data_IF_240067790958
#
_entry.id   IF_240067790958
#
_cell.length_a   1.000
_cell.length_b   1.000
_cell.length_c   1.000
_cell.angle_alpha   90.00
_cell.angle_beta   90.00
_cell.angle_gamma   90.00
#
_symmetry.space_group_name_H-M   'P 1'
#
loop_
_entity.id
_entity.type
_entity.pdbx_description
1 polymer ?
#
# COMPACT_ATOMS: atom_id res chain seq x y z
N UNK A 1 -10.49 -24.28 9.42
CA UNK A 1 -10.32 -23.56 8.45
C UNK A 1 -9.07 -22.91 7.99
N UNK A 2 -8.12 -23.89 6.75
CA UNK A 2 -6.98 -23.49 6.26
C UNK A 2 -6.89 -22.24 5.73
N UNK A 3 -6.31 -21.20 6.35
CA UNK A 3 -6.14 -20.16 5.91
C UNK A 3 -4.76 -20.42 4.50
N UNK A 4 -5.32 -20.44 3.40
CA UNK A 4 -4.49 -20.92 2.15
C UNK A 4 -3.64 -19.37 2.06
N UNK A 5 -2.54 -19.64 2.66
CA UNK A 5 -1.62 -18.75 2.21
C UNK A 5 -1.50 -18.18 0.56
N UNK A 6 -2.47 -17.57 -0.26
CA UNK A 6 -1.74 -17.08 -1.54
C UNK A 6 -0.18 -16.46 -1.94
N UNK A 7 0.23 -16.07 -1.01
CA UNK A 7 1.00 -15.01 -1.00
C UNK A 7 2.36 -16.19 -1.11
N UNK A 8 2.17 -17.29 -0.61
CA UNK A 8 3.22 -18.46 -1.06
C UNK A 8 2.94 -19.13 -1.79
N UNK A 9 2.19 -18.78 -2.40
CA UNK A 9 1.60 -19.88 -3.40
C UNK A 9 2.55 -19.95 -4.83
N UNK A 10 3.04 -20.98 -5.40
CA UNK A 10 4.01 -20.94 -6.48
C UNK A 10 3.43 -20.10 -7.62
N UNK A 11 2.10 -19.97 -8.02
CA UNK A 11 1.29 -19.42 -9.14
C UNK A 11 1.41 -17.79 -9.10
N UNK A 12 1.41 -17.08 -7.99
CA UNK A 12 1.32 -15.64 -7.33
C UNK A 12 2.90 -14.89 -6.97
N UNK A 13 3.78 -15.87 -6.57
CA UNK A 13 5.18 -15.52 -6.13
C UNK A 13 6.15 -14.91 -6.95
N UNK A 14 5.94 -15.43 -7.88
CA UNK A 14 7.04 -14.81 -9.27
C UNK A 14 5.96 -13.16 -9.84
N UNK A 15 4.66 -13.39 -10.33
CA UNK A 15 4.12 -12.29 -10.44
C UNK A 15 3.94 -11.30 -9.48
N UNK A 16 4.04 -11.58 -8.26
CA UNK A 16 3.99 -10.22 -6.98
C UNK A 16 5.48 -9.63 -7.25
N UNK A 17 6.33 -10.36 -6.73
CA UNK A 17 7.99 -10.13 -7.22
C UNK A 17 7.67 -9.27 -8.44
N UNK A 18 7.29 -9.50 -9.76
CA UNK A 18 7.74 -8.35 -10.78
C UNK A 18 6.73 -7.10 -11.06
N UNK A 19 5.61 -7.48 -10.58
CA UNK A 19 4.13 -6.41 -9.77
C UNK A 19 5.66 -5.04 -8.90
N UNK A 20 6.07 -5.51 -7.84
CA UNK A 20 7.03 -4.80 -6.94
C UNK A 20 7.80 -4.31 -7.53
N UNK A 21 8.62 -4.90 -8.23
CA UNK A 21 10.09 -4.64 -8.77
C UNK A 21 9.65 -3.11 -10.01
N UNK A 22 8.66 -3.94 -10.99
CA UNK A 22 8.22 -2.55 -12.00
C UNK A 22 7.64 -1.28 -10.83
N UNK A 23 6.82 -1.57 -10.05
CA UNK A 23 5.61 -0.91 -8.69
C UNK A 23 6.99 0.35 -8.50
N UNK A 24 7.68 -0.35 -8.06
CA UNK A 24 8.88 0.42 -6.71
C UNK A 24 9.98 0.43 -7.55
N UNK A 25 11.22 -0.39 -8.36
CA UNK A 25 12.23 0.27 -8.93
C UNK A 25 12.07 1.33 -10.44
N UNK A 26 11.01 1.06 -10.83
CA UNK A 26 10.97 1.99 -12.63
C UNK A 26 10.28 3.43 -12.05
N UNK A 27 9.40 3.75 -11.28
CA UNK A 27 8.81 4.84 -10.91
C UNK A 27 9.59 5.44 -10.05
N UNK A 28 10.35 4.83 -9.36
CA UNK A 28 11.43 5.82 -8.39
C UNK A 28 12.84 6.22 -9.45
N UNK A 29 13.04 5.51 -10.61
CA UNK A 29 13.16 5.98 -11.65
C UNK A 29 13.30 7.22 -12.50
N UNK A 30 11.77 7.40 -12.80
CA UNK A 30 10.99 8.30 -13.34
C UNK A 30 10.05 9.27 -12.64
N UNK A 31 10.65 9.62 -11.20
CA UNK A 31 10.28 10.37 -10.13
C UNK A 31 8.76 10.35 -10.08
N UNK A 32 8.16 9.13 -10.33
CA UNK A 32 6.78 8.85 -10.69
C UNK A 32 6.37 8.22 -8.56
N UNK A 33 5.29 8.74 -8.77
CA UNK A 33 5.17 8.08 -7.03
C UNK A 33 4.16 6.95 -6.89
N UNK A 34 3.89 6.02 -6.15
CA UNK A 34 3.25 4.54 -6.37
C UNK A 34 2.19 4.65 -5.21
N UNK A 35 1.34 4.44 -5.10
CA UNK A 35 -0.12 4.36 -4.72
C UNK A 35 -0.46 2.81 -4.34
N UNK A 36 0.23 1.99 -3.43
CA UNK A 36 -0.11 0.42 -3.16
C UNK A 36 -0.89 0.19 -2.14
N UNK A 37 -2.36 -0.61 -2.65
CA UNK A 37 -3.16 -1.07 -1.61
C UNK A 37 -2.94 -2.78 -1.54
N UNK A 38 -2.56 -2.61 -0.26
CA UNK A 38 -2.43 -4.10 0.13
C UNK A 38 -2.85 -4.77 1.17
N UNK A 39 -3.20 -5.83 1.51
CA UNK A 39 -3.64 -6.49 2.85
C UNK A 39 -2.34 -7.23 3.87
N UNK A 40 -1.60 -5.93 4.14
CA UNK A 40 -0.77 -6.15 4.95
C UNK A 40 0.47 -6.01 4.07
N UNK A 41 1.62 -5.28 4.41
CA UNK A 41 2.77 -5.05 3.22
C UNK A 41 4.04 -5.56 4.04
N UNK A 42 4.30 -6.95 3.74
CA UNK A 42 5.06 -7.76 4.47
C UNK A 42 6.13 -8.02 3.20
N UNK A 43 7.27 -8.51 3.60
CA UNK A 43 8.12 -9.04 2.40
C UNK A 43 7.35 -10.17 1.63
N UNK A 44 6.75 -10.92 2.64
CA UNK A 44 5.69 -11.95 1.75
C UNK A 44 4.87 -11.57 0.76
N UNK A 45 4.29 -10.19 1.03
CA UNK A 45 3.11 -9.88 0.09
C UNK A 45 3.83 -9.15 -1.20
N UNK A 46 5.04 -8.75 -1.40
CA UNK A 46 6.05 -8.18 -2.18
C UNK A 46 6.66 -9.45 -2.86
N UNK A 47 6.04 -11.03 -2.27
CA UNK A 47 7.16 -11.99 -3.49
C UNK A 47 8.35 -12.34 -2.64
N UNK A 48 8.70 -12.13 -1.56
CA UNK A 48 10.22 -12.14 -1.21
C UNK A 48 11.44 -10.94 -1.78
N UNK A 49 10.97 -10.33 -2.52
CA UNK A 49 12.07 -9.39 -3.25
C UNK A 49 12.93 -9.12 -2.45
N UNK A 50 14.42 -9.53 -2.46
CA UNK A 50 15.63 -9.52 -1.85
C UNK A 50 15.87 -8.16 -2.47
N UNK A 51 16.60 -6.99 -1.37
CA UNK A 51 17.12 -6.22 -1.63
C UNK A 51 16.54 -4.82 -2.46
N UNK A 52 14.48 -4.96 -1.64
CA UNK A 52 13.92 -3.87 -1.82
C UNK A 52 13.28 -3.54 -0.72
N UNK A 53 14.02 -3.54 0.75
CA UNK A 53 13.88 -3.09 2.10
C UNK A 53 14.08 -1.90 2.23
N UNK A 54 15.12 -1.67 1.89
CA UNK A 54 15.37 0.10 1.78
C UNK A 54 14.48 0.82 1.07
N UNK A 55 14.30 0.26 0.06
CA UNK A 55 13.06 1.06 -1.01
C UNK A 55 11.87 0.71 -0.60
N UNK A 56 11.54 0.33 0.29
CA UNK A 56 10.11 0.48 0.70
C UNK A 56 10.05 1.24 2.22
N UNK A 57 11.20 1.27 2.92
CA UNK A 57 11.52 1.90 4.15
C UNK A 57 11.32 3.65 4.01
N UNK A 58 12.36 3.82 2.43
CA UNK A 58 12.47 5.40 2.21
C UNK A 58 11.42 5.95 0.47
N UNK A 59 11.28 4.97 0.18
CA UNK A 59 10.40 5.27 -1.05
C UNK A 59 9.03 5.05 -1.57
N UNK A 60 8.35 4.73 -0.35
CA UNK A 60 6.68 4.32 -0.53
C UNK A 60 6.21 5.14 1.02
N UNK A 61 4.95 5.83 0.77
CA UNK A 61 4.11 6.17 1.45
C UNK A 61 3.41 5.07 2.08
N UNK A 62 3.25 4.79 2.97
CA UNK A 62 2.25 3.22 3.39
C UNK A 62 1.19 4.00 4.39
N UNK A 63 -0.23 3.36 3.94
CA UNK A 63 -1.23 3.94 4.79
C UNK A 63 -1.59 2.65 5.75
N UNK A 64 -1.14 2.23 6.53
CA UNK A 64 -1.72 0.87 7.33
C UNK A 64 -3.07 1.22 8.04
N UNK A 65 -4.48 0.34 7.23
CA UNK A 65 -5.56 0.21 7.98
C UNK A 65 -5.56 -0.94 8.83
N UNK A 66 -6.35 -0.60 10.48
CA UNK A 66 -6.44 -1.36 11.11
C UNK A 66 -8.33 -2.34 11.06
N UNK A 67 -8.31 -3.46 11.27
CA UNK A 67 -9.34 -3.67 10.89
C UNK A 67 -10.33 -4.20 12.57
N UNK A 68 -11.31 -4.12 12.61
CA UNK A 68 -11.85 -3.76 13.88
C UNK A 68 -12.14 -5.37 14.56
N UNK A 69 -12.22 -6.19 13.94
CA UNK A 69 -12.83 -8.00 13.65
C UNK A 69 -12.25 -8.78 12.73
N UNK A 70 -10.76 -8.29 11.85
CA UNK A 70 -10.60 -9.14 11.08
C UNK A 70 -11.01 -9.05 9.53
N UNK A 71 -12.52 -7.85 9.22
CA UNK A 71 -13.02 -8.52 8.49
C UNK A 71 -13.93 -6.83 8.03
N UNK A 72 -13.68 -6.06 9.25
CA UNK A 72 -14.50 -4.31 8.69
C UNK A 72 -13.21 -3.29 9.00
N UNK A 73 -12.53 -3.03 7.48
CA UNK A 73 -11.59 -1.62 8.26
C UNK A 73 -12.30 -0.51 8.77
N UNK A 74 -11.21 0.01 9.40
CA UNK A 74 -11.19 1.21 10.36
C UNK A 74 -10.82 2.20 9.70
N UNK A 75 -11.61 3.52 9.63
CA UNK A 75 -11.66 4.64 9.07
C UNK A 75 -9.82 5.05 9.80
N UNK A 76 -9.71 5.08 10.98
CA UNK A 76 -8.05 5.24 11.59
C UNK A 76 -7.17 4.57 11.32
N UNK A 77 -6.18 5.07 10.79
CA UNK A 77 -4.74 4.40 10.08
C UNK A 77 -3.45 5.13 10.15
N UNK A 78 -2.74 4.05 9.95
CA UNK A 78 -1.11 4.72 10.42
C UNK A 78 -0.73 5.19 9.32
N UNK A 79 -0.07 6.13 8.83
CA UNK A 79 0.70 6.71 7.75
C UNK A 79 1.89 6.60 8.35
N UNK A 80 3.00 5.90 7.56
CA UNK A 80 4.54 5.77 7.42
C UNK A 80 4.94 5.82 6.28
N UNK A 81 6.52 5.99 6.23
CA UNK A 81 7.49 6.59 5.14
C UNK A 81 7.27 7.87 4.58
N UNK A 82 7.12 8.72 5.44
CA UNK A 82 7.15 10.44 5.22
C UNK A 82 8.40 10.44 5.80
N UNK A 83 9.22 11.68 5.02
CA UNK A 83 10.44 12.23 5.39
C UNK A 83 10.03 13.58 5.82
N UNK A 84 10.98 14.39 6.43
CA UNK A 84 10.73 15.94 6.70
C UNK A 84 11.53 16.27 5.85
N UNK A 85 11.48 18.10 6.13
CA UNK A 85 12.06 19.07 4.94
C UNK A 85 13.69 18.14 5.03
N UNK A 86 14.36 18.20 6.07
CA UNK A 86 15.65 17.75 6.03
C UNK A 86 16.02 16.28 5.35
N UNK A 87 15.20 15.56 5.00
CA UNK A 87 15.18 14.00 4.36
C UNK A 87 15.47 13.29 5.39
N UNK A 88 15.05 13.24 6.66
CA UNK A 88 15.21 12.59 8.09
C UNK A 88 13.48 11.58 7.82
N UNK A 89 13.52 10.46 8.29
CA UNK A 89 12.09 10.17 8.18
C UNK A 89 11.04 10.19 9.80
N UNK A 90 10.40 10.90 9.21
CA UNK A 90 9.25 11.54 10.04
C UNK A 90 8.34 9.96 11.13
N UNK A 91 7.99 10.21 12.36
CA UNK A 91 7.39 9.36 13.07
C UNK A 91 6.22 9.46 12.25
N UNK A 92 5.64 7.73 12.57
CA UNK A 92 4.45 7.12 11.89
C UNK A 92 3.19 8.22 12.47
N UNK A 93 2.17 8.64 12.01
CA UNK A 93 1.00 9.48 11.53
C UNK A 93 0.20 8.58 11.51
N UNK A 94 -0.40 9.25 13.24
CA UNK A 94 -2.39 8.64 13.33
C UNK A 94 -3.29 9.75 12.25
N UNK A 95 -3.46 9.23 11.33
CA UNK A 95 -4.88 9.44 10.50
C UNK A 95 -6.19 9.05 10.50
N UNK A 96 -7.40 9.57 10.03
CA UNK A 96 -8.57 9.47 9.63
C UNK A 96 -8.77 9.56 7.75
N UNK A 97 -8.89 8.11 7.43
CA UNK A 97 -9.26 8.03 6.06
C UNK A 97 -10.45 8.53 5.41
N UNK A 98 -10.64 9.51 4.57
CA UNK A 98 -11.57 10.05 3.92
C UNK A 98 -12.33 8.72 3.32
N UNK A 99 -14.02 8.72 3.61
CA UNK A 99 -14.69 7.72 2.99
C UNK A 99 -14.91 7.57 1.64
N UNK A 100 -14.26 8.22 0.55
CA UNK A 100 -13.53 8.11 -0.68
C UNK A 100 -12.58 7.37 -0.84
N UNK A 101 -11.49 7.38 0.02
CA UNK A 101 -10.62 6.64 -0.23
C UNK A 101 -10.63 5.05 -0.16
N UNK A 102 -11.58 4.47 -0.85
CA UNK A 102 -12.36 3.24 -1.31
C UNK A 102 -11.82 2.63 -2.22
N UNK A 103 -11.62 1.06 -2.63
CA UNK A 103 -11.35 0.76 -3.81
C UNK A 103 -12.91 0.82 -4.57
N UNK A 104 -13.45 0.39 -3.74
CA UNK A 104 -15.31 1.07 -4.46
C UNK A 104 -15.27 2.26 -5.15
N UNK A 105 -14.74 3.42 -4.17
CA UNK A 105 -15.02 4.87 -4.76
C UNK A 105 -14.11 5.07 -6.09
N UNK A 106 -13.28 4.36 -5.59
CA UNK A 106 -12.08 4.79 -6.86
C UNK A 106 -12.72 4.02 -8.24
N UNK A 107 -12.97 2.46 -7.92
CA UNK A 107 -13.32 2.21 -9.35
C UNK A 107 -14.56 2.94 -9.97
N UNK A 108 -15.53 3.41 -8.92
CA UNK A 108 -16.76 4.13 -9.45
C UNK A 108 -16.25 5.70 -9.94
N UNK A 109 -15.50 5.74 -9.59
CA UNK A 109 -14.40 7.15 -10.14
C UNK A 109 -14.55 6.84 -11.81
N UNK A 110 -13.81 5.87 -11.86
CA UNK A 110 -13.01 5.56 -13.12
C UNK A 110 -14.42 5.05 -14.62
N UNK A 111 -15.18 4.60 -13.83
CA UNK A 111 -16.85 3.97 -14.37
C UNK A 111 -17.34 5.43 -14.21
N UNK A 112 -16.93 6.52 -14.52
CA UNK A 112 -17.92 7.82 -14.36
C UNK A 112 -19.11 8.13 -13.52
N UNK A 113 -18.84 7.76 -12.40
CA UNK A 113 -19.04 8.50 -11.25
C UNK A 113 -17.98 9.30 -10.26
N UNK A 114 -18.57 10.63 -9.93
CA UNK A 114 -17.80 11.61 -9.26
C UNK A 114 -17.43 11.11 -8.35
N UNK A 115 -15.76 11.34 -7.68
CA UNK A 115 -15.95 11.47 -6.00
C UNK A 115 -15.74 12.59 -5.39
N UNK A 116 -17.10 12.71 -4.70
CA UNK A 116 -17.31 13.03 -3.31
C UNK A 116 -16.03 13.61 -2.49
N UNK A 117 -15.14 14.79 -2.90
CA UNK A 117 -14.22 14.97 -1.66
C UNK A 117 -14.40 15.86 -0.36
N UNK A 118 -15.55 16.28 -0.17
CA UNK A 118 -15.85 17.28 0.63
C UNK A 118 -16.10 16.36 2.51
N UNK A 119 -16.13 14.98 2.21
CA UNK A 119 -15.99 14.24 3.72
C UNK A 119 -14.63 13.77 4.26
#
# INVERSE_FOLDING_TARGET
MNFTNYSESDITKEPAKKFVKASLSDPRKAEERLVCIAHFFTNTAVGGSDGTAKGRSRGTIQIDRKTADGKIPLKVSLINGLNNSDGDAEVDKKVTIPSWLTPESIHKHFNAQPIDFDD
#
